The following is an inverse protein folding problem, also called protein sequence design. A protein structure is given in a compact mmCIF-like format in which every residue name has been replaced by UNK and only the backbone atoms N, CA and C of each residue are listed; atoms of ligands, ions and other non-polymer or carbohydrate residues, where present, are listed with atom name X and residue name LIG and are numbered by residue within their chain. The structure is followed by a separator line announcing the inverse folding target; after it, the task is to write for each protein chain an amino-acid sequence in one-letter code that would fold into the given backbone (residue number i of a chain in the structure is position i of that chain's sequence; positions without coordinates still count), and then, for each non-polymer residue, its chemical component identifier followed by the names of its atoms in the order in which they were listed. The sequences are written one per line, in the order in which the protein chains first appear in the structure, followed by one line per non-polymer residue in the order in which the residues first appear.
data_IF_735892248916
#
_entry.id   IF_735892248916
#
_cell.length_a   1.000
_cell.length_b   1.000
_cell.length_c   1.000
_cell.angle_alpha   90.00
_cell.angle_beta   90.00
_cell.angle_gamma   90.00
#
_symmetry.space_group_name_H-M   'P 1'
#
loop_
_entity.id
_entity.type
_entity.pdbx_description
1 polymer ?
#
# COMPACT_ATOMS: atom_id res chain seq x y z
N UNK A 1 -16.78 -16.57 11.76
CA UNK A 1 -16.97 -17.16 10.52
C UNK A 1 -18.29 -17.57 10.22
N UNK A 2 -19.25 -17.70 11.41
CA UNK A 2 -21.17 -18.11 11.20
C UNK A 2 -21.66 -16.96 10.97
N UNK A 3 -21.17 -15.48 9.92
CA UNK A 3 -21.67 -14.60 9.38
C UNK A 3 -21.70 -14.50 8.37
N UNK A 4 -21.17 -15.38 7.66
CA UNK A 4 -20.35 -15.48 6.00
C UNK A 4 -21.61 -15.76 5.32
N UNK A 5 -22.11 -15.95 4.17
CA UNK A 5 -22.91 -16.62 3.38
C UNK A 5 -22.57 -17.80 2.72
N UNK A 6 -22.72 -18.45 2.33
CA UNK A 6 -22.15 -19.77 1.41
C UNK A 6 -21.65 -19.49 0.00
N UNK A 7 -21.96 -18.21 -0.92
CA UNK A 7 -21.21 -17.88 -1.46
C UNK A 7 -19.80 -16.92 -1.12
N UNK A 8 -19.67 -16.82 0.03
CA UNK A 8 -18.57 -15.59 0.65
C UNK A 8 -17.75 -16.86 0.76
N UNK A 9 -18.17 -18.27 1.92
CA UNK A 9 -17.81 -19.02 2.02
C UNK A 9 -17.56 -19.97 0.90
N UNK A 10 -17.57 -20.10 -0.30
CA UNK A 10 -17.31 -20.51 -1.58
C UNK A 10 -15.86 -19.76 -2.02
N UNK A 11 -16.36 -18.82 -2.59
CA UNK A 11 -14.71 -17.26 -2.23
C UNK A 11 -13.73 -17.32 -1.61
N UNK A 12 -13.88 -17.87 -0.35
CA UNK A 12 -12.82 -18.08 0.66
C UNK A 12 -11.98 -19.12 0.63
N UNK A 13 -12.41 -20.03 0.15
CA UNK A 13 -11.93 -21.29 -0.27
C UNK A 13 -11.59 -21.07 -1.60
N UNK A 14 -11.81 -20.26 -2.86
CA UNK A 14 -11.19 -20.49 -3.97
C UNK A 14 -9.64 -19.71 -3.36
N UNK A 15 -10.01 -18.47 -2.61
CA UNK A 15 -9.08 -17.49 -2.50
C UNK A 15 -7.80 -18.11 -1.90
N UNK A 16 -8.23 -19.04 -0.66
CA UNK A 16 -7.36 -20.29 -0.23
C UNK A 16 -6.44 -21.09 -1.45
N UNK A 17 -6.87 -21.19 -1.82
CA UNK A 17 -6.13 -22.38 -2.79
C UNK A 17 -5.70 -22.03 -4.17
N UNK A 18 -5.93 -20.52 -4.37
CA UNK A 18 -5.33 -19.46 -5.31
C UNK A 18 -4.05 -19.32 -4.53
N UNK A 19 -4.21 -18.75 -3.57
CA UNK A 19 -3.15 -18.83 -2.40
C UNK A 19 -1.70 -19.29 -2.25
N UNK A 20 -2.36 -21.30 -2.15
CA UNK A 20 -1.45 -21.83 -2.11
C UNK A 20 -0.64 -22.52 -2.99
N UNK A 21 -1.52 -21.79 -4.49
CA UNK A 21 -0.84 -22.17 -5.81
C UNK A 21 0.40 -20.95 -5.87
N UNK A 22 -0.56 -19.56 -5.10
CA UNK A 22 0.87 -18.31 -5.38
C UNK A 22 2.11 -18.63 -4.00
N UNK A 23 2.23 -19.64 -2.88
CA UNK A 23 3.48 -19.85 -2.82
C UNK A 23 4.15 -20.82 -3.33
N UNK A 24 3.93 -21.24 -4.18
CA UNK A 24 4.45 -22.80 -5.50
C UNK A 24 5.22 -21.69 -6.17
N UNK A 25 4.48 -20.98 -7.22
CA UNK A 25 5.11 -20.33 -8.56
C UNK A 25 5.18 -19.15 -7.90
N UNK A 26 5.00 -18.43 -6.98
CA UNK A 26 5.19 -17.09 -6.76
C UNK A 26 5.77 -16.02 -7.93
N UNK A 27 4.91 -15.32 -9.14
CA UNK A 27 5.17 -14.81 -9.71
C UNK A 27 5.26 -13.44 -9.49
N UNK A 28 6.54 -13.02 -9.51
CA UNK A 28 6.63 -11.15 -9.00
C UNK A 28 5.56 -10.83 -10.34
N UNK A 29 4.81 -9.40 -9.39
CA UNK A 29 3.52 -8.82 -9.98
C UNK A 29 4.13 -7.48 -9.80
N UNK A 30 4.59 -6.87 -8.24
CA UNK A 30 4.94 -5.80 -7.71
C UNK A 30 6.10 -5.79 -7.02
N UNK A 31 7.42 -4.79 -8.44
CA UNK A 31 8.27 -4.17 -7.34
C UNK A 31 8.17 -3.16 -6.76
N UNK A 32 8.22 -2.20 -5.29
CA UNK A 32 8.54 -1.83 -4.62
C UNK A 32 10.01 -1.17 -4.92
N UNK A 33 10.24 -0.42 -5.12
CA UNK A 33 11.49 0.89 -5.09
C UNK A 33 11.41 1.91 -3.76
N UNK A 34 12.18 1.53 -2.98
CA UNK A 34 11.83 3.09 -2.08
C UNK A 34 13.53 3.69 -2.45
N UNK A 35 13.08 4.05 -3.25
CA UNK A 35 14.08 5.09 -4.04
C UNK A 35 14.96 6.67 -3.33
N UNK A 36 13.95 6.91 -2.65
CA UNK A 36 14.33 7.99 -1.41
C UNK A 36 13.51 7.81 0.15
N UNK A 37 13.94 8.31 1.22
CA UNK A 37 13.46 8.31 2.29
C UNK A 37 13.37 9.96 2.78
N UNK A 38 13.63 11.15 2.03
CA UNK A 38 13.37 12.41 1.94
C UNK A 38 11.88 12.55 1.41
N UNK A 39 11.23 13.63 2.15
CA UNK A 39 10.14 13.69 2.15
C UNK A 39 9.75 15.38 2.04
N UNK A 40 9.17 16.40 1.41
CA UNK A 40 8.97 17.63 1.70
C UNK A 40 7.43 17.76 2.56
N UNK A 41 7.15 16.67 3.37
CA UNK A 41 6.16 17.12 4.24
C UNK A 41 6.90 16.26 5.87
N UNK A 42 6.07 16.49 6.60
CA UNK A 42 6.07 15.62 8.10
C UNK A 42 4.97 15.47 8.61
N UNK A 43 4.27 14.52 7.66
CA UNK A 43 2.60 13.71 8.44
C UNK A 43 2.70 13.34 9.54
N UNK A 44 1.80 13.49 10.09
CA UNK A 44 1.75 12.68 11.32
C UNK A 44 1.60 11.47 11.70
N UNK A 45 1.21 10.76 10.68
CA UNK A 45 0.47 9.43 10.48
C UNK A 45 1.69 8.57 9.58
N UNK A 46 2.95 9.11 9.45
CA UNK A 46 3.89 8.51 8.50
C UNK A 46 4.98 7.08 9.49
N UNK A 47 3.89 5.68 8.17
CA UNK A 47 4.85 4.70 9.10
C UNK A 47 6.17 4.43 8.96
N UNK A 48 6.91 5.30 7.43
CA UNK A 48 8.27 4.99 7.22
C UNK A 48 8.88 6.50 8.60
N UNK A 49 8.62 7.31 9.49
CA UNK A 49 9.36 8.42 9.77
C UNK A 49 10.19 9.22 8.38
N UNK A 50 9.10 9.54 7.33
CA UNK A 50 10.16 10.13 6.21
C UNK A 50 10.11 11.80 6.84
N UNK A 51 10.99 12.54 6.54
CA UNK A 51 11.03 14.43 7.02
C UNK A 51 12.12 14.51 5.55
N UNK A 52 12.40 15.69 5.33
CA UNK A 52 13.08 16.71 4.61
C UNK A 52 14.25 16.14 4.55
N UNK A 53 15.13 15.31 4.84
CA UNK A 53 16.33 15.34 5.25
C UNK A 53 16.67 13.49 5.51
N UNK A 54 17.29 12.86 5.29
CA UNK A 54 17.18 11.11 5.25
C UNK A 54 18.63 11.06 5.86
N UNK A 55 18.77 9.77 6.91
CA UNK A 55 20.56 9.62 7.15
C UNK A 55 20.52 8.61 5.91
N UNK A 56 19.88 8.34 5.40
CA UNK A 56 20.01 7.00 4.13
C UNK A 56 19.65 8.17 2.92
N UNK A 57 20.93 8.55 2.47
CA UNK A 57 20.90 8.61 0.95
C UNK A 57 20.29 7.75 -0.06
N UNK A 58 19.61 8.84 -0.61
CA UNK A 58 18.81 8.05 -1.97
C UNK A 58 19.56 6.88 -2.61
N UNK A 59 18.95 5.93 -3.32
CA UNK A 59 19.46 4.96 -3.96
C UNK A 59 20.07 5.65 -5.13
N UNK A 60 21.33 5.48 -5.90
CA UNK A 60 21.52 5.68 -7.16
C UNK A 60 20.79 4.96 -7.94
N UNK A 61 20.25 5.66 -9.13
CA UNK A 61 19.26 4.44 -10.34
C UNK A 61 20.53 3.28 -11.04
N UNK A 62 21.54 3.82 -10.87
CA UNK A 62 22.83 2.68 -11.35
C UNK A 62 22.84 1.19 -10.27
N UNK A 63 22.52 1.72 -9.15
CA UNK A 63 22.62 0.49 -8.07
C UNK A 63 21.21 0.00 -8.44
N UNK A 64 20.20 0.37 -8.84
CA UNK A 64 19.07 -0.83 -8.72
C UNK A 64 18.59 -1.18 -10.03
N UNK A 65 19.45 -0.90 -11.47
CA UNK A 65 19.34 -1.06 -12.48
C UNK A 65 19.81 -2.62 -12.74
N UNK A 66 20.76 -3.02 -12.26
CA UNK A 66 20.83 -4.85 -12.30
C UNK A 66 19.63 -5.64 -12.17
N UNK A 67 18.91 -4.75 -11.01
CA UNK A 67 17.50 -5.57 -9.78
C UNK A 67 17.28 -5.97 -11.18
N UNK A 68 16.40 -4.72 -12.25
CA UNK A 68 15.42 -4.60 -13.07
C UNK A 68 16.11 -5.86 -14.67
N UNK A 69 17.13 -5.73 -14.78
CA UNK A 69 17.98 -6.20 -15.34
C UNK A 69 17.51 -7.77 -15.29
N UNK A 70 17.88 -8.17 -13.78
CA UNK A 70 17.29 -9.91 -13.24
C UNK A 70 15.97 -9.83 -13.39
N UNK A 71 15.37 -9.20 -13.00
CA UNK A 71 13.75 -9.24 -12.70
C UNK A 71 13.31 -9.84 -14.39
N UNK A 72 13.85 -9.08 -15.45
CA UNK A 72 13.48 -9.13 -17.11
C UNK A 72 14.03 -9.96 -17.93
N UNK A 73 15.39 -11.14 -16.87
CA UNK A 73 15.93 -12.21 -17.38
C UNK A 73 15.11 -13.16 -17.12
N UNK A 74 14.13 -13.19 -16.25
CA UNK A 74 13.72 -14.26 -15.49
C UNK A 74 12.22 -14.32 -15.47
N UNK A 75 11.50 -13.09 -15.97
CA UNK A 75 10.08 -12.82 -16.15
C UNK A 75 9.53 -11.74 -16.98
N UNK A 76 8.18 -11.50 -17.67
CA UNK A 76 7.97 -11.09 -18.35
C UNK A 76 7.78 -9.37 -18.20
N UNK A 77 8.43 -8.56 -18.12
CA UNK A 77 8.64 -7.34 -17.44
C UNK A 77 7.31 -6.33 -17.71
N UNK A 78 6.55 -6.74 -18.84
CA UNK A 78 5.12 -6.17 -18.67
C UNK A 78 4.19 -6.59 -17.79
N UNK A 79 4.17 -7.71 -17.33
CA UNK A 79 3.63 -8.13 -16.23
C UNK A 79 3.95 -7.90 -15.11
N UNK A 80 4.80 -6.97 -14.64
CA UNK A 80 5.66 -6.48 -13.58
C UNK A 80 5.21 -4.74 -13.34
N UNK A 81 4.78 -4.65 -12.17
CA UNK A 81 4.62 -3.15 -11.80
C UNK A 81 6.12 -2.96 -11.04
N UNK A 82 6.51 -1.91 -11.83
CA UNK A 82 7.75 -1.00 -11.10
C UNK A 82 7.16 0.18 -10.13
N UNK A 83 7.14 -0.22 -8.66
CA UNK A 83 6.57 1.22 -8.27
C UNK A 83 7.16 1.71 -7.41
N UNK A 84 7.81 3.12 -7.77
CA UNK A 84 8.56 4.05 -7.34
C UNK A 84 7.86 4.97 -5.53
N UNK A 85 8.55 4.63 -4.91
CA UNK A 85 7.98 4.93 -3.45
C UNK A 85 8.87 5.75 -2.43
N UNK A 86 8.70 5.59 -1.16
CA UNK A 86 9.55 6.07 -0.13
C UNK A 86 9.36 7.34 0.80
N UNK A 87 10.43 8.17 0.22
CA UNK A 87 9.18 9.21 1.48
C UNK A 87 8.65 10.46 0.43
N UNK A 88 8.86 10.76 -0.51
CA UNK A 88 8.08 11.80 -1.58
C UNK A 88 8.66 11.83 -2.84
N UNK A 89 8.91 10.51 -4.07
CA UNK A 89 9.71 10.62 -5.04
C UNK A 89 9.66 11.44 -5.59
N UNK A 90 8.46 12.83 -5.94
CA UNK A 90 8.85 14.01 -6.75
C UNK A 90 9.87 15.13 -5.96
N UNK A 91 10.57 14.56 -4.61
CA UNK A 91 11.66 15.19 -4.18
C UNK A 91 13.44 14.77 -5.16
N UNK A 92 12.99 13.46 -5.97
CA UNK A 92 14.13 13.05 -6.43
C UNK A 92 14.36 14.02 -7.91
N UNK A 93 15.38 14.55 -8.21
CA UNK A 93 15.76 15.60 -9.47
C UNK A 93 16.10 14.11 -10.52
N UNK A 94 16.15 13.00 -10.16
CA UNK A 94 16.35 12.28 -11.52
C UNK A 94 15.07 11.11 -12.12
N UNK A 95 14.31 11.36 -11.07
CA UNK A 95 12.77 10.93 -11.20
C UNK A 95 12.49 10.00 -12.51
N UNK A 96 12.77 11.20 -13.22
CA UNK A 96 12.14 11.08 -14.61
C UNK A 96 13.02 10.30 -15.23
N UNK A 97 14.43 10.20 -15.38
CA UNK A 97 15.29 9.09 -15.63
C UNK A 97 14.88 8.20 -14.93
N UNK A 98 14.97 7.39 -13.65
CA UNK A 98 14.38 6.23 -13.05
C UNK A 98 13.36 5.73 -14.21
N UNK A 99 11.94 6.49 -14.56
CA UNK A 99 10.76 6.59 -14.76
C UNK A 99 11.10 5.67 -16.04
N UNK A 100 12.09 6.91 -16.78
CA UNK A 100 12.52 6.12 -18.48
C UNK A 100 13.60 5.00 -18.47
N UNK A 101 13.93 4.57 -17.75
CA UNK A 101 15.00 3.19 -17.74
C UNK A 101 14.17 2.29 -16.93
N UNK A 102 13.12 2.26 -16.17
CA UNK A 102 11.72 1.57 -16.10
C UNK A 102 11.40 1.02 -16.79
N UNK A 103 10.72 1.71 -18.08
CA UNK A 103 9.30 1.86 -18.99
C UNK A 103 10.85 0.89 -20.55
N UNK A 104 12.28 1.89 -20.51
CA UNK A 104 12.97 1.33 -21.35
C UNK A 104 13.14 -0.55 -21.23
N UNK A 105 13.04 -0.94 -20.14
CA UNK A 105 13.22 -2.37 -19.85
C UNK A 105 12.09 -3.30 -20.03
N UNK A 106 10.75 -2.59 -20.47
CA UNK A 106 9.37 -2.99 -20.55
C UNK A 106 8.87 -3.07 -19.48
N UNK A 107 8.85 -2.79 -18.69
CA UNK A 107 8.10 -2.52 -16.78
C UNK A 107 7.17 -1.35 -17.00
N UNK A 108 5.86 -1.86 -16.45
CA UNK A 108 4.97 -0.99 -15.89
C UNK A 108 5.98 0.15 -14.61
N UNK A 109 5.68 0.96 -14.70
CA UNK A 109 5.79 2.65 -14.00
C UNK A 109 4.83 2.97 -13.12
N UNK A 110 4.42 2.83 -12.10
CA UNK A 110 4.13 3.47 -10.67
C UNK A 110 4.60 3.94 -10.24
N UNK A 111 3.51 5.48 -9.41
CA UNK A 111 4.40 6.03 -8.49
C UNK A 111 2.85 6.35 -6.82
N UNK A 112 3.25 6.36 -5.78
CA UNK A 112 2.04 7.40 -4.96
C UNK A 112 3.14 8.76 -4.53
N UNK A 113 2.14 9.56 -4.34
CA UNK A 113 2.53 11.01 -3.76
C UNK A 113 1.94 12.05 -3.05
N UNK A 114 2.31 12.43 -2.84
CA UNK A 114 1.01 13.68 -1.43
C UNK A 114 0.76 14.77 -2.36
N UNK A 115 1.49 15.26 -3.67
CA UNK A 115 0.78 15.91 -5.01
C UNK A 115 1.67 16.98 -4.33
N UNK A 116 2.34 17.53 -3.75
CA UNK A 116 2.79 18.91 -3.26
C UNK A 116 3.45 19.52 -4.29
N UNK A 117 4.41 18.48 -5.20
CA UNK A 117 5.37 18.74 -6.50
C UNK A 117 4.34 18.64 -7.55
N UNK A 118 3.48 18.24 -7.54
CA UNK A 118 2.64 18.04 -9.06
C UNK A 118 1.25 18.76 -9.83
N UNK A 119 2.01 19.68 -10.49
CA UNK A 119 1.10 20.36 -11.58
C UNK A 119 1.28 20.01 -12.89
N UNK A 120 0.48 20.53 -13.77
CA UNK A 120 0.51 20.64 -15.04
C UNK A 120 1.92 19.94 -16.14
N UNK A 121 3.17 21.03 -15.28
CA UNK A 121 4.17 20.67 -16.12
C UNK A 121 5.22 19.39 -15.54
N UNK A 122 5.12 18.82 -14.13
CA UNK A 122 5.39 18.00 -13.59
C UNK A 122 4.68 16.60 -14.32
N UNK A 123 3.49 17.19 -14.36
CA UNK A 123 2.48 15.99 -15.75
C UNK A 123 2.55 15.31 -16.30
N UNK A 124 2.95 16.68 -17.20
CA UNK A 124 3.72 16.18 -18.77
C UNK A 124 4.92 15.49 -18.91
N UNK A 125 6.01 16.02 -17.91
CA UNK A 125 7.33 14.78 -18.09
C UNK A 125 7.34 13.41 -17.25
N UNK A 126 5.93 13.73 -16.27
CA UNK A 126 5.74 11.98 -15.80
C UNK A 126 5.16 11.45 -17.36
N UNK A 127 4.14 11.82 -17.87
CA UNK A 127 3.81 11.25 -19.23
C UNK A 127 4.82 10.76 -20.16
N UNK A 128 5.64 11.93 -20.29
CA UNK A 128 6.74 11.36 -21.22
C UNK A 128 7.95 10.76 -20.86
N UNK A 129 8.34 10.36 -19.85
CA UNK A 129 8.81 9.49 -18.89
C UNK A 129 8.09 8.14 -19.17
N UNK A 130 7.30 7.62 -19.08
CA UNK A 130 5.96 6.86 -19.65
C UNK A 130 5.02 5.91 -18.26
N UNK A 131 5.00 6.89 -17.31
CA UNK A 131 4.33 6.45 -16.41
C UNK A 131 2.88 6.31 -16.29
N UNK A 132 2.59 4.97 -16.23
CA UNK A 132 1.56 3.96 -16.08
C UNK A 132 0.65 4.20 -14.73
N UNK A 133 0.72 3.95 -13.95
CA UNK A 133 0.05 4.35 -12.48
C UNK A 133 0.16 5.35 -12.01
N UNK A 134 -0.51 5.79 -10.75
CA UNK A 134 -0.38 6.85 -9.85
C UNK A 134 -1.36 7.19 -8.81
N UNK A 135 -1.00 7.46 -7.60
CA UNK A 135 -1.90 7.19 -6.52
C UNK A 135 -1.41 8.76 -5.80
N UNK A 136 -2.57 9.35 -5.48
CA UNK A 136 -2.76 11.06 -5.01
C UNK A 136 -3.05 10.55 -3.85
N UNK A 137 -2.51 10.70 -2.67
CA UNK A 137 -2.85 11.39 -0.85
C UNK A 137 -4.11 12.23 -0.76
N UNK A 138 -5.65 12.20 -0.48
CA UNK A 138 -6.31 13.03 -0.27
C UNK A 138 -6.87 12.62 1.35
N UNK A 139 -6.78 12.90 2.19
CA UNK A 139 -7.07 12.35 3.97
C UNK A 139 -8.22 13.38 4.32
N UNK A 140 -8.76 14.20 3.61
CA UNK A 140 -9.79 15.51 4.46
C UNK A 140 -9.90 16.06 3.57
N UNK A 141 -11.32 16.83 4.21
CA UNK A 141 -11.50 18.11 3.78
C UNK A 141 -10.32 18.84 4.22
N UNK A 142 -10.11 20.21 3.59
CA UNK A 142 -9.14 20.88 3.92
C UNK A 142 -8.25 21.11 5.02
N UNK A 143 -9.10 21.24 6.02
CA UNK A 143 -8.74 21.62 7.80
C UNK A 143 -7.89 20.09 8.57
N UNK A 144 -8.79 19.01 8.03
CA UNK A 144 -8.15 17.63 8.50
C UNK A 144 -6.93 17.11 7.87
N UNK A 145 -7.05 17.18 6.43
CA UNK A 145 -5.89 17.04 5.16
C UNK A 145 -4.72 17.97 5.85
N UNK A 146 -4.91 18.88 5.94
CA UNK A 146 -3.60 19.65 6.24
C UNK A 146 -2.89 19.80 7.39
N UNK A 147 -3.91 19.59 8.45
CA UNK A 147 -3.57 18.88 10.10
C UNK A 147 -2.89 17.50 9.91
N UNK A 148 -3.32 16.88 9.44
CA UNK A 148 -2.70 15.11 9.16
C UNK A 148 -1.39 15.43 8.42
N UNK A 149 -1.32 15.52 7.48
CA UNK A 149 -0.12 15.79 6.70
C UNK A 149 0.77 17.07 7.22
N UNK A 150 0.73 17.90 8.21
CA UNK A 150 1.52 18.86 9.41
C UNK A 150 1.68 19.76 7.90
N UNK A 151 1.01 20.22 6.97
CA UNK A 151 1.40 21.44 6.19
C UNK A 151 -0.27 22.24 6.06
N UNK A 152 -0.08 23.23 5.93
CA UNK A 152 -0.88 24.44 4.98
C UNK A 152 -1.44 24.55 3.89
N UNK A 153 -0.96 24.00 3.02
CA UNK A 153 -0.64 24.42 1.80
C UNK A 153 -1.04 22.90 0.96
N UNK A 154 -1.14 21.69 1.95
CA UNK A 154 -0.96 20.07 1.22
C UNK A 154 -2.37 20.09 0.60
N UNK A 155 -3.45 20.67 0.93
CA UNK A 155 -4.59 20.01 0.53
C UNK A 155 -5.12 21.08 -1.04
N UNK A 156 -4.52 22.15 -0.68
CA UNK A 156 -4.82 22.89 -2.24
C UNK A 156 -3.74 22.40 -3.62
N UNK A 157 -2.55 21.95 -2.73
CA UNK A 157 -1.73 20.98 -3.93
C UNK A 157 -2.57 19.71 -4.06
N UNK A 158 -2.65 18.91 -3.44
CA UNK A 158 -3.46 17.25 -3.53
C UNK A 158 -4.20 17.84 -4.62
N UNK A 159 -5.60 18.84 -4.67
CA UNK A 159 -6.33 19.63 -5.73
C UNK A 159 -6.20 19.39 -6.73
N UNK A 160 -4.68 20.92 -6.62
CA UNK A 160 -4.35 20.58 -8.11
C UNK A 160 -3.86 19.51 -8.69
N UNK A 161 -3.07 18.68 -7.90
CA UNK A 161 -2.49 17.30 -8.71
C UNK A 161 -3.48 16.38 -9.12
N UNK A 162 -4.59 16.18 -8.92
CA UNK A 162 -5.83 15.77 -9.33
C UNK A 162 -6.21 16.30 -10.29
N UNK A 163 -6.19 17.64 -10.73
CA UNK A 163 -6.08 18.02 -12.12
C UNK A 163 -5.35 17.72 -12.74
N UNK A 164 -4.26 17.77 -12.21
CA UNK A 164 -3.11 17.38 -13.16
C UNK A 164 -3.23 15.94 -13.78
N UNK A 165 -3.64 15.00 -13.17
CA UNK A 165 -3.17 13.83 -13.24
C UNK A 165 -4.32 13.76 -14.49
N UNK A 166 -5.38 13.94 -14.84
CA UNK A 166 -6.41 14.19 -15.96
C UNK A 166 -5.98 13.92 -17.39
N UNK A 167 -4.79 14.89 -17.52
CA UNK A 167 -4.52 15.35 -18.73
C UNK A 167 -3.45 14.63 -19.03
N UNK A 168 -3.01 13.18 -18.25
CA UNK A 168 -1.97 11.94 -18.68
C UNK A 168 -2.78 11.17 -19.39
N UNK A 169 -2.62 10.83 -20.34
CA UNK A 169 -3.29 9.54 -20.93
C UNK A 169 -2.94 8.38 -20.96
N UNK A 170 -4.05 7.75 -20.35
CA UNK A 170 -3.68 6.08 -20.35
C UNK A 170 -3.38 5.71 -19.36
N UNK A 171 -3.27 6.93 -18.22
CA UNK A 171 -2.72 6.52 -16.64
C UNK A 171 -4.12 5.98 -15.90
N UNK A 172 -4.04 4.79 -15.36
CA UNK A 172 -4.20 4.45 -14.63
C UNK A 172 -3.89 4.79 -12.91
N UNK A 173 -5.10 5.94 -12.19
CA UNK A 173 -4.57 6.93 -11.16
C UNK A 173 -6.19 6.49 -10.20
N UNK A 174 -5.63 6.30 -9.21
CA UNK A 174 -6.47 6.61 -7.35
C UNK A 174 -6.23 7.57 -6.61
N UNK A 175 -7.12 8.05 -5.56
CA UNK A 175 -7.31 8.62 -4.62
C UNK A 175 -6.73 7.71 -3.33
N UNK A 176 -5.99 7.97 -2.75
CA UNK A 176 -5.89 7.02 -1.42
C UNK A 176 -6.12 8.22 0.11
N UNK A 177 -7.18 7.96 1.24
CA UNK A 177 -7.55 8.44 2.25
C UNK A 177 -6.85 7.41 3.43
N UNK A 178 -5.98 7.90 4.00
CA UNK A 178 -5.71 7.79 5.41
C UNK A 178 -6.87 7.85 6.62
N UNK A 179 -7.82 7.02 6.59
CA UNK A 179 -9.25 7.09 8.01
C UNK A 179 -8.21 7.14 9.07
N UNK A 180 -9.37 8.04 9.63
CA UNK A 180 -8.91 8.29 11.29
C UNK A 180 -10.48 9.10 11.95
N UNK A 181 -9.75 9.13 13.47
CA UNK A 181 -11.29 9.35 13.96
C UNK A 181 -11.56 11.41 14.20
N UNK A 182 -10.69 11.67 13.35
CA UNK A 182 -11.36 13.49 12.66
C UNK A 182 -11.86 13.43 11.26
N UNK A 183 -11.44 12.43 10.41
CA UNK A 183 -12.18 12.59 8.98
C UNK A 183 -13.34 11.71 8.59
N UNK A 184 -13.32 10.41 9.76
CA UNK A 184 -14.49 9.41 10.00
C UNK A 184 -15.77 10.31 9.60
N UNK A 185 -16.10 11.01 10.64
CA UNK A 185 -17.37 11.56 10.39
C UNK A 185 -17.47 12.35 9.32
N UNK A 186 -16.47 13.29 8.47
CA UNK A 186 -16.64 13.38 7.25
C UNK A 186 -16.19 13.11 5.83
N UNK A 187 -16.32 12.02 6.01
CA UNK A 187 -16.28 10.92 4.49
C UNK A 187 -17.36 11.16 3.25
N UNK A 188 -18.88 11.85 3.68
CA UNK A 188 -19.40 11.58 2.99
C UNK A 188 -19.26 13.22 2.01
N UNK A 189 -18.31 13.97 2.96
CA UNK A 189 -18.24 15.47 2.02
C UNK A 189 -17.15 15.46 1.36
N UNK A 190 -16.24 14.06 1.89
CA UNK A 190 -14.76 13.80 1.04
C UNK A 190 -15.11 13.18 -0.12
N UNK A 191 -16.25 12.14 0.19
CA UNK A 191 -16.90 11.14 -1.41
C UNK A 191 -17.36 12.21 -2.36
N UNK A 192 -18.07 13.35 -1.98
CA UNK A 192 -18.65 14.53 -2.79
C UNK A 192 -17.11 15.18 -3.59
N UNK A 193 -16.51 15.89 -2.67
CA UNK A 193 -15.13 16.45 -3.58
C UNK A 193 -14.74 15.38 -4.45
N UNK A 194 -14.31 14.20 -3.90
CA UNK A 194 -13.51 14.09 -5.12
C UNK A 194 -14.71 13.11 -6.33
N UNK A 195 -15.73 12.97 -5.93
CA UNK A 195 -16.75 13.07 -7.27
C UNK A 195 -16.68 14.25 -8.20
N UNK A 196 -17.18 15.52 -7.48
CA UNK A 196 -16.75 16.52 -7.80
C UNK A 196 -15.19 16.87 -9.02
N UNK A 197 -14.43 16.14 -8.38
CA UNK A 197 -13.33 16.36 -9.09
C UNK A 197 -12.91 15.87 -9.64
N UNK A 198 -13.81 14.85 -10.55
CA UNK A 198 -13.75 14.08 -11.16
C UNK A 198 -13.25 12.57 -10.86
N UNK A 199 -12.69 11.89 -9.95
CA UNK A 199 -11.93 10.90 -9.30
C UNK A 199 -13.02 9.72 -9.52
N UNK A 200 -12.25 8.72 -9.86
CA UNK A 200 -13.13 7.26 -10.48
C UNK A 200 -12.85 6.60 -9.57
N UNK A 201 -11.70 6.52 -8.89
CA UNK A 201 -11.40 5.67 -7.71
C UNK A 201 -10.54 6.03 -6.61
N UNK A 202 -11.21 5.39 -4.99
CA UNK A 202 -10.74 5.92 -4.44
C UNK A 202 -10.72 4.72 -3.07
N UNK A 203 -9.17 4.50 -2.54
CA UNK A 203 -8.64 3.48 -1.67
C UNK A 203 -8.72 4.19 -0.54
N UNK A 204 -9.74 3.36 0.21
CA UNK A 204 -9.03 3.98 2.25
C UNK A 204 -8.58 3.37 2.88
N UNK A 205 -7.36 3.43 3.36
CA UNK A 205 -6.79 2.62 4.21
C UNK A 205 -7.53 2.90 6.16
N UNK A 206 -6.81 2.23 6.97
CA UNK A 206 -6.58 2.40 8.45
C UNK A 206 -5.20 2.85 8.39
N UNK A 207 -4.98 3.81 9.50
CA UNK A 207 -3.80 4.21 10.38
C UNK A 207 -3.10 2.87 11.08
N UNK A 208 -2.43 2.70 11.06
CA UNK A 208 -1.74 1.71 11.92
C UNK A 208 -0.73 2.23 12.51
N UNK A 209 -0.04 1.56 13.67
CA UNK A 209 0.74 1.92 15.11
C UNK A 209 2.06 1.83 14.39
N UNK A 210 2.93 2.59 13.28
CA UNK A 210 3.84 2.17 12.68
C UNK A 210 4.58 3.93 12.60
N UNK A 211 5.73 3.80 13.16
CA UNK A 211 6.60 5.80 12.73
C UNK A 211 5.72 6.42 13.53
N UNK A 212 5.48 7.32 12.85
CA UNK A 212 4.95 8.36 14.05
C UNK A 212 3.45 8.20 14.07
N UNK A 213 2.80 7.76 13.71
CA UNK A 213 2.03 7.02 14.11
C UNK A 213 1.78 6.15 15.56
N UNK A 214 2.71 5.30 15.32
CA UNK A 214 2.61 5.01 16.57
C UNK A 214 3.25 5.91 17.98
N UNK A 215 3.24 6.73 18.13
CA UNK A 215 3.49 7.98 19.15
C UNK A 215 1.89 8.82 19.72
N UNK A 216 1.30 8.38 18.39
CA UNK A 216 -0.32 9.45 18.51
C UNK A 216 -1.31 8.14 18.04
N UNK A 217 -2.09 7.48 19.41
CA UNK A 217 -3.02 6.88 19.65
C UNK A 217 -4.21 7.44 19.00
N UNK A 218 -4.55 8.78 19.10
CA UNK A 218 -5.72 8.82 18.94
C UNK A 218 -5.67 9.28 17.37
N UNK A 219 -4.81 9.45 16.48
CA UNK A 219 -5.15 8.31 14.90
C UNK A 219 -5.63 7.41 14.54
N UNK A 220 -5.18 6.31 15.30
CA UNK A 220 -5.97 4.72 15.11
C UNK A 220 -7.54 4.56 15.49
N UNK A 221 -7.93 3.91 14.50
CA UNK A 221 -9.67 4.03 14.80
C UNK A 221 -10.02 2.96 15.93
N UNK A 222 -11.15 3.06 16.51
CA UNK A 222 -11.72 2.16 17.80
C UNK A 222 -12.42 1.48 16.94
N UNK A 223 -13.07 -0.10 17.65
CA UNK A 223 -13.43 -1.09 16.92
C UNK A 223 -14.65 -0.49 16.37
N UNK A 224 -15.44 0.40 16.83
CA UNK A 224 -16.68 0.95 16.44
C UNK A 224 -16.61 1.92 15.57
N UNK A 225 -15.42 3.08 15.16
CA UNK A 225 -15.26 3.76 13.75
C UNK A 225 -14.24 2.98 12.70
N UNK A 226 -13.87 1.69 13.20
CA UNK A 226 -13.21 0.88 12.25
C UNK A 226 -14.67 -0.03 11.26
N UNK A 227 -15.71 -0.04 12.37
CA UNK A 227 -16.75 -1.00 11.52
C UNK A 227 -17.55 0.07 10.58
N UNK A 228 -17.94 1.71 11.05
CA UNK A 228 -18.18 2.58 10.52
C UNK A 228 -17.61 2.94 9.11
N UNK A 229 -16.43 2.60 9.20
CA UNK A 229 -15.43 2.87 7.91
C UNK A 229 -15.94 1.63 6.86
N UNK A 230 -16.15 0.43 7.93
CA UNK A 230 -16.13 -0.54 6.56
C UNK A 230 -17.91 -0.24 5.74
N UNK A 231 -19.04 -0.14 7.03
CA UNK A 231 -19.98 -0.30 6.60
C UNK A 231 -20.43 1.53 5.74
N UNK A 232 -19.50 2.12 5.69
CA UNK A 232 -19.60 3.75 4.67
C UNK A 232 -19.08 2.89 3.42
N UNK A 233 -17.93 2.40 3.35
CA UNK A 233 -17.46 1.78 2.22
C UNK A 233 -18.87 0.60 1.30
N UNK A 234 -19.05 -0.24 2.00
CA UNK A 234 -20.43 -0.85 1.36
C UNK A 234 -21.36 -0.19 1.46
N UNK A 235 -21.85 1.12 2.14
CA UNK A 235 -23.06 1.95 1.07
C UNK A 235 -22.56 2.61 0.00
N UNK A 236 -20.95 3.34 0.51
CA UNK A 236 -20.95 3.74 -0.98
C UNK A 236 -20.68 3.17 -2.51
N UNK A 237 -20.09 1.76 -2.42
CA UNK A 237 -20.25 0.80 -2.80
C UNK A 237 -21.82 0.60 -3.81
N UNK A 238 -22.55 0.40 -2.93
CA UNK A 238 -23.94 0.03 -3.69
C UNK A 238 -24.29 1.44 -4.46
N UNK A 239 -24.24 2.30 -4.01
CA UNK A 239 -24.45 3.89 -4.67
C UNK A 239 -23.80 3.85 -6.10
N UNK A 240 -22.66 2.94 -6.01
CA UNK A 240 -22.08 2.89 -7.44
C UNK A 240 -21.69 4.73 -8.00
N UNK A 241 -21.32 5.17 -7.67
CA UNK A 241 -20.97 6.65 -8.24
C UNK A 241 -19.65 7.18 -8.04
N UNK A 242 -18.52 5.96 -7.37
CA UNK A 242 -17.18 6.16 -7.00
C UNK A 242 -16.69 4.71 -6.90
N UNK A 243 -15.95 4.09 -7.42
CA UNK A 243 -15.25 3.24 -7.20
C UNK A 243 -14.64 3.15 -5.86
N UNK A 244 -14.99 2.91 -4.70
CA UNK A 244 -14.20 2.47 -3.53
C UNK A 244 -13.93 1.22 -2.98
N UNK A 245 -13.28 1.67 -2.47
CA UNK A 245 -12.58 0.38 -1.82
C UNK A 245 -11.52 0.40 -0.33
N UNK A 246 -11.71 -0.75 0.42
CA UNK A 246 -10.84 -1.25 1.28
C UNK A 246 -9.33 -1.51 0.75
N UNK A 247 -7.91 -0.92 0.97
CA UNK A 247 -7.13 -1.11 0.84
C UNK A 247 -6.80 -2.96 1.33
N UNK A 248 -5.26 -3.18 1.25
CA UNK A 248 -4.77 -4.50 1.47
C UNK A 248 -4.36 -4.69 2.86
N UNK A 249 -5.32 -4.10 3.62
CA UNK A 249 -5.45 -4.34 5.14
C UNK A 249 -5.95 -5.26 5.87
N UNK A 250 -5.28 -6.37 6.19
CA UNK A 250 -6.13 -7.43 7.18
C UNK A 250 -7.24 -7.97 6.62
N UNK A 251 -7.43 -9.39 7.09
CA UNK A 251 -8.70 -10.06 6.85
C UNK A 251 -10.11 -9.63 7.84
N UNK A 252 -10.49 -9.74 7.05
CA UNK A 252 -11.90 -8.68 7.79
C UNK A 252 -13.66 -9.68 8.00
N UNK A 253 -13.11 -10.91 7.61
CA UNK A 253 -14.44 -11.43 7.85
C UNK A 253 -15.31 -11.75 7.39
N UNK A 254 -16.76 -11.44 7.60
CA UNK A 254 -17.81 -11.02 7.11
C UNK A 254 -17.91 -9.78 5.83
N UNK A 255 -17.00 -8.96 5.82
CA UNK A 255 -16.62 -7.57 4.68
C UNK A 255 -15.62 -8.20 3.87
N UNK A 256 -15.75 -9.23 3.54
CA UNK A 256 -14.70 -9.72 2.35
C UNK A 256 -15.53 -10.04 1.17
N UNK A 257 -14.88 -9.21 0.00
CA UNK A 257 -15.72 -9.50 -1.12
C UNK A 257 -16.92 -7.97 -1.00
N UNK A 258 -17.31 -7.81 0.29
CA UNK A 258 -18.11 -6.48 -0.10
C UNK A 258 -17.56 -4.70 -0.17
N UNK A 259 -16.44 -4.93 0.39
CA UNK A 259 -15.77 -3.46 0.78
C UNK A 259 -14.17 -3.63 -0.56
N UNK A 260 -14.05 -4.74 -1.17
CA UNK A 260 -13.26 -4.92 -2.13
C UNK A 260 -13.63 -6.31 -2.94
N UNK A 261 -13.10 -6.14 -4.02
CA UNK A 261 -13.21 -7.48 -4.36
C UNK A 261 -12.14 -8.41 -4.75
N UNK A 262 -11.76 -8.08 -4.01
CA UNK A 262 -10.81 -9.81 -4.10
C UNK A 262 -10.69 -10.30 -2.36
N UNK A 263 -10.69 -11.11 -2.32
CA UNK A 263 -10.25 -11.57 -0.86
C UNK A 263 -9.14 -11.80 0.22
N UNK A 264 -8.92 -11.01 1.04
CA UNK A 264 -7.51 -10.85 1.61
C UNK A 264 -6.52 -11.82 1.65
N UNK A 265 -5.85 -11.76 1.02
CA UNK A 265 -3.80 -12.69 1.40
C UNK A 265 -3.10 -11.44 1.27
N UNK A 266 -2.40 -11.75 2.33
CA UNK A 266 -0.75 -10.72 2.40
C UNK A 266 -0.05 -11.24 0.91
N UNK A 267 -0.26 -10.05 0.09
CA UNK A 267 1.29 -10.57 -0.99
C UNK A 267 2.37 -10.28 -0.66
N UNK A 268 3.09 -9.79 0.48
CA UNK A 268 4.41 -9.96 0.45
C UNK A 268 5.00 -11.32 0.34
N UNK A 269 5.87 -11.06 -0.69
CA UNK A 269 7.10 -12.63 -0.93
C UNK A 269 6.35 -13.89 -1.29
N UNK A 270 4.93 -13.06 -2.16
CA UNK A 270 4.11 -14.26 -2.86
C UNK A 270 4.19 -13.88 -4.39
N UNK A 271 3.75 -12.10 -4.34
CA UNK A 271 4.04 -11.49 -5.63
C UNK A 271 4.52 -10.27 -5.65
N UNK A 272 4.99 -9.44 -4.25
CA UNK A 272 5.06 -8.22 -3.90
C UNK A 272 6.51 -8.55 -3.44
N UNK A 273 7.31 -7.47 -3.64
CA UNK A 273 9.14 -7.68 -3.13
C UNK A 273 9.18 -5.96 -3.22
N UNK A 274 10.42 -6.00 -2.16
CA UNK A 274 10.56 -4.46 -2.20
C UNK A 274 12.06 -4.30 -2.10
N UNK A 275 12.59 -3.55 -2.73
CA UNK A 275 14.43 -2.79 -2.14
C UNK A 275 14.09 -1.66 -1.72
N UNK A 276 14.34 -1.57 -0.13
CA UNK A 276 14.25 -1.11 0.00
C UNK A 276 15.65 0.64 0.13
N UNK A 277 15.68 1.89 0.36
CA UNK A 277 17.00 2.66 0.39
C UNK A 277 18.46 2.29 1.08
N UNK A 278 18.39 1.79 1.77
CA UNK A 278 19.26 1.04 2.21
C UNK A 278 20.06 -0.21 0.87
N UNK A 279 19.13 -0.67 0.24
CA UNK A 279 19.45 -1.96 -0.40
C UNK A 279 18.80 -3.07 -0.19
N UNK A 280 18.08 -3.73 1.28
CA UNK A 280 17.85 -4.27 1.53
C UNK A 280 16.31 -4.90 0.66
N UNK A 281 16.05 -6.60 0.73
CA UNK A 281 15.56 -6.78 0.24
C UNK A 281 13.98 -7.46 0.83
N UNK A 282 12.69 -7.17 0.80
CA UNK A 282 11.95 -7.61 1.98
C UNK A 282 10.59 -7.41 0.89
N UNK A 283 10.07 -7.77 1.44
CA UNK A 283 8.16 -8.88 0.67
C UNK A 283 7.25 -7.25 0.47
N UNK A 284 7.68 -6.23 1.43
CA UNK A 284 6.65 -5.49 0.84
C UNK A 284 7.47 -3.93 1.72
N UNK A 285 6.85 -2.63 0.75
CA UNK A 285 7.68 -1.47 1.85
C UNK A 285 7.04 -1.29 3.07
N UNK A 286 5.87 -1.15 3.04
CA UNK A 286 4.90 -1.53 4.19
C UNK A 286 5.46 -2.10 5.40
N UNK A 287 6.44 -3.35 5.17
CA UNK A 287 7.10 -3.83 6.76
C UNK A 287 8.14 -3.20 6.76
N UNK A 288 8.21 -2.11 8.31
CA UNK A 288 9.50 -1.52 8.84
C UNK A 288 10.16 -2.59 9.81
N UNK A 289 9.61 -3.65 10.21
CA UNK A 289 10.43 -4.49 10.65
C UNK A 289 11.70 -4.99 10.57
N UNK A 290 12.42 -6.11 10.72
CA UNK A 290 13.50 -6.80 10.57
C UNK A 290 13.18 -7.88 9.44
N UNK A 291 12.47 -7.94 8.32
CA UNK A 291 12.35 -9.31 7.65
C UNK A 291 13.04 -9.11 6.45
N UNK A 292 14.44 -8.32 6.38
CA UNK A 292 15.25 -8.68 5.11
C UNK A 292 15.71 -9.99 5.22
N UNK A 293 15.60 -10.10 3.70
CA UNK A 293 16.22 -11.66 3.33
C UNK A 293 17.14 -11.76 2.18
N UNK A 294 18.38 -10.21 1.98
CA UNK A 294 19.30 -9.71 1.76
C UNK A 294 19.42 -8.29 0.98
N UNK A 295 20.33 -8.19 0.37
CA UNK A 295 20.30 -7.12 0.29
C UNK A 295 21.37 -6.97 -1.13
N UNK A 296 20.68 -6.10 -2.00
CA UNK A 296 20.85 -5.92 -3.08
C UNK A 296 22.65 -5.10 -3.64
N UNK A 297 23.64 -4.83 -2.64
CA UNK A 297 24.67 -4.89 -2.83
C UNK A 297 25.86 -5.98 -2.37
N UNK A 298 25.50 -7.14 -2.20
CA UNK A 298 25.53 -8.41 -1.85
C UNK A 298 25.46 -9.81 -1.99
N UNK A 299 24.14 -9.37 -2.64
CA UNK A 299 22.74 -10.87 -3.05
C UNK A 299 22.18 -10.58 -4.41
N UNK A 300 22.42 -11.73 -5.57
CA UNK A 300 21.16 -11.02 -6.49
C UNK A 300 20.12 -11.17 -5.90
N UNK A 301 19.39 -10.01 -6.67
CA UNK A 301 17.50 -10.03 -6.19
C UNK A 301 17.15 -11.43 -6.57
N UNK A 302 17.42 -11.80 -7.43
CA UNK A 302 16.42 -12.69 -7.89
C UNK A 302 16.59 -14.28 -7.48
N UNK A 303 17.64 -14.48 -7.18
CA UNK A 303 18.39 -15.84 -6.31
C UNK A 303 17.95 -15.67 -4.49
N UNK A 304 17.65 -14.04 -4.12
CA UNK A 304 16.78 -13.42 -2.73
C UNK A 304 15.29 -13.98 -2.86
N UNK A 305 15.05 -13.71 -4.01
CA UNK A 305 13.65 -13.91 -4.30
C UNK A 305 12.78 -15.25 -4.71
N UNK A 306 13.52 -15.85 -5.05
CA UNK A 306 13.62 -17.14 -5.15
C UNK A 306 13.81 -18.22 -4.58
N UNK A 307 14.96 -18.05 -3.66
CA UNK A 307 15.20 -19.04 -2.92
C UNK A 307 15.37 -18.84 -1.15
N UNK A 308 14.96 -17.23 -0.76
CA UNK A 308 15.18 -17.08 0.22
C UNK A 308 14.12 -16.32 1.14
N UNK A 309 12.31 -16.66 0.32
CA UNK A 309 11.52 -15.77 0.86
C UNK A 309 10.62 -17.32 1.62
N UNK A 310 11.19 -18.06 1.97
CA UNK A 310 10.30 -18.92 2.93
C UNK A 310 9.55 -18.81 4.22
N UNK A 311 9.97 -17.57 4.66
CA UNK A 311 9.51 -16.81 5.96
C UNK A 311 8.38 -16.03 5.41
N UNK A 312 8.18 -15.92 4.37
CA UNK A 312 6.67 -14.68 3.75
C UNK A 312 5.91 -16.04 3.45
N UNK A 313 6.14 -17.47 2.48
CA UNK A 313 5.55 -18.56 1.56
C UNK A 313 4.92 -19.33 2.92
N UNK A 314 5.84 -19.67 3.69
CA UNK A 314 5.61 -20.79 4.82
C UNK A 314 5.06 -19.76 6.20
N UNK A 315 4.08 -19.41 6.64
CA UNK A 315 3.53 -18.65 7.96
C UNK A 315 2.94 -19.72 9.13
N UNK A 316 3.15 -20.92 9.11
CA UNK A 316 2.85 -21.46 10.09
C UNK A 316 3.61 -20.89 11.64
N UNK A 317 4.51 -20.49 11.24
CA UNK A 317 5.61 -19.79 12.16
C UNK A 317 4.19 -18.37 13.25
N UNK A 318 3.96 -18.02 12.20
CA UNK A 318 2.67 -17.14 12.99
C UNK A 318 1.55 -17.99 13.76
N UNK A 319 1.19 -18.91 13.67
CA UNK A 319 0.53 -19.75 14.77
C UNK A 319 0.45 -19.74 15.95
N UNK A 320 1.10 -18.50 16.72
CA UNK A 320 1.42 -18.71 18.14
C UNK A 320 0.39 -17.53 18.88
N UNK A 321 0.48 -17.37 19.89
CA UNK A 321 -0.14 -16.27 20.48
C UNK A 321 -1.89 -15.92 19.97
N UNK A 322 -2.49 -14.97 19.72
CA UNK A 322 -3.69 -14.79 19.78
C UNK A 322 -4.37 -15.58 18.25
N UNK A 323 -3.14 -15.81 17.54
CA UNK A 323 -3.41 -17.10 16.05
C UNK A 323 -3.46 -18.23 16.69
N UNK A 324 -3.28 -18.83 17.53
CA UNK A 324 -2.43 -20.47 17.99
C UNK A 324 -4.53 -21.07 17.77
N UNK A 325 -5.18 -20.82 18.21
CA UNK A 325 -6.37 -21.27 17.97
C UNK A 325 -7.18 -20.75 17.24
N UNK A 326 -6.62 -19.74 16.54
CA UNK A 326 -8.00 -18.59 15.57
C UNK A 326 -8.56 -19.61 14.41
N UNK A 327 -9.94 -19.39 14.73
CA UNK A 327 -10.93 -20.27 13.56
C UNK A 327 -10.75 -19.45 11.98
N UNK A 328 -10.07 -18.37 11.90
CA UNK A 328 -9.54 -18.00 10.54
C UNK A 328 -8.32 -18.12 10.74
N UNK A 329 -7.15 -18.22 10.82
CA UNK A 329 -6.10 -18.97 10.69
C UNK A 329 -5.49 -19.39 9.64
N UNK A 330 -6.46 -20.38 8.93
CA UNK A 330 -6.65 -20.79 7.23
C UNK A 330 -6.28 -20.00 6.10
N UNK A 331 -7.05 -18.99 6.37
CA UNK A 331 -7.66 -18.30 5.58
C UNK A 331 -6.61 -16.67 5.84
N UNK A 332 -6.35 -16.13 7.12
CA UNK A 332 -6.13 -15.03 7.46
C UNK A 332 -4.39 -15.11 7.29
N UNK A 333 -3.62 -16.68 7.48
CA UNK A 333 -2.40 -16.75 7.91
C UNK A 333 -1.55 -15.97 8.80
N UNK A 334 -1.81 -15.07 9.85
CA UNK A 334 -1.21 -14.29 10.69
C UNK A 334 -1.30 -12.64 10.02
N UNK A 335 -2.09 -12.14 9.45
CA UNK A 335 -2.57 -11.16 8.57
C UNK A 335 -1.68 -10.46 7.84
N UNK A 336 -1.30 -9.12 7.64
CA UNK A 336 -0.82 -8.38 7.15
C UNK A 336 0.71 -8.42 7.74
N UNK A 337 1.99 -8.87 7.39
CA UNK A 337 3.40 -8.55 7.70
C UNK A 337 3.23 -6.97 8.30
N UNK A 338 3.11 -6.00 8.09
CA UNK A 338 3.34 -4.55 8.36
C UNK A 338 2.27 -4.76 10.06
N UNK A 339 1.74 -5.78 10.46
CA UNK A 339 0.72 -5.50 11.50
C UNK A 339 1.70 -5.95 12.41
N UNK A 340 2.74 -6.80 12.64
CA UNK A 340 3.23 -7.52 13.58
C UNK A 340 4.37 -6.80 13.60
N UNK A 341 5.20 -6.76 14.71
CA UNK A 341 6.87 -6.01 15.33
C UNK A 341 7.85 -7.00 14.51
N UNK A 342 8.77 -6.56 15.06
CA UNK A 342 10.24 -7.02 14.03
C UNK A 342 10.46 -8.55 14.60
N UNK A 343 10.10 -8.96 15.83
CA UNK A 343 10.14 -10.58 15.68
C UNK A 343 9.21 -11.05 15.51
N UNK A 344 7.90 -10.86 15.01
CA UNK A 344 6.69 -11.71 14.30
C UNK A 344 5.72 -11.83 16.01
N UNK A 345 6.49 -11.75 16.70
CA UNK A 345 5.90 -12.28 18.28
C UNK A 345 4.40 -11.28 18.56
N UNK A 346 4.44 -9.63 18.79
CA UNK A 346 3.07 -9.04 18.75
C UNK A 346 2.68 -8.64 17.55
N UNK A 347 1.68 -9.13 17.94
CA UNK A 347 0.68 -8.37 16.70
C UNK A 347 -0.05 -7.52 17.19
N UNK A 348 0.23 -5.73 16.10
CA UNK A 348 0.18 -4.35 16.99
C UNK A 348 -1.73 -4.33 16.65
N UNK A 349 -2.30 -5.03 15.53
CA UNK A 349 -3.41 -4.86 14.98
C UNK A 349 -3.97 -6.30 14.52
N UNK A 350 -5.10 -6.14 14.95
CA UNK A 350 -5.81 -7.55 14.27
C UNK A 350 -7.12 -7.35 14.04
N UNK A 351 -7.58 -6.97 12.34
CA UNK A 351 -8.60 -6.55 12.39
C UNK A 351 -10.05 -7.73 12.21
N UNK A 352 -9.52 -8.74 11.90
CA UNK A 352 -10.44 -9.64 12.19
C UNK A 352 -11.07 -9.88 13.84
N UNK A 353 -10.48 -9.27 14.70
CA UNK A 353 -10.53 -9.20 15.75
C UNK A 353 -11.80 -8.00 16.87
N UNK A 354 -11.01 -6.81 15.84
CA UNK A 354 -11.64 -5.86 16.01
C UNK A 354 -13.34 -5.77 15.58
N UNK A 355 -13.01 -6.52 14.38
CA UNK A 355 -14.96 -7.11 14.14
C UNK A 355 -15.23 -8.07 14.89
N UNK A 356 -15.08 -8.87 15.38
CA UNK A 356 -15.65 -10.26 15.94
C UNK A 356 -15.82 -9.47 17.70
N UNK A 357 -15.27 -9.07 17.98
CA UNK A 357 -15.48 -8.37 19.77
C UNK A 357 -17.06 -7.19 19.69
N UNK A 358 -17.33 -6.86 18.29
CA UNK A 358 -18.56 -6.39 18.05
C UNK A 358 -19.96 -6.93 18.52
N UNK A 359 -20.67 -7.34 18.74
CA UNK A 359 -22.12 -8.09 18.76
C UNK A 359 -22.66 -7.23 17.49
N UNK A 360 -22.92 -7.87 15.94
CA UNK A 360 -23.84 -7.52 15.47
C UNK A 360 -25.25 -7.30 15.93
#
# INVERSE_FOLDING_TARGET
MSVMNAHQRQQLENTHDYMEHLKREHPLRDLFWECTLRCNMSCRHCGSDCLKESRVPDMPLADFLPVLDEVAAHCDPSQVMVETVGGEPLVRPDLMDCGRAIRERGFMWGMVTNGLKLDHAVARELAQAGITSLSIDVDGMREEHNWLRNSTTSFDAAMRAIEAVQTIPDLTWDVITCVNGRNLPRLNEIKNLLIEAGVTQWRCFSIDPMGRAALDKSLLLTDEQFRDLLNFIVTTRCEGKIDISYACDGFLGAYEGLVRDYFFYCQAGLTVASVRANGDISGCLSIRSDYSQGNIYRDSFWDVWENRFEQFRDREWMRHGPCKDCEAFRYCQGDGFHLRDGNGDLMMTCHYKQLKNIKL
#
